data_IF_060846377220
#
_entry.id   IF_060846377220
#
_cell.length_a   1.000
_cell.length_b   1.000
_cell.length_c   1.000
_cell.angle_alpha   90.00
_cell.angle_beta   90.00
_cell.angle_gamma   90.00
#
_symmetry.space_group_name_H-M   'P 1'
#
loop_
_entity.id
_entity.type
_entity.pdbx_description
1 polymer ?
#
# COMPACT_ATOMS: atom_id res chain seq x y z
N UNK A 1 12.68 28.36 10.61
CA UNK A 1 12.98 27.07 9.63
C UNK A 1 13.65 27.49 8.12
N UNK A 2 13.07 28.72 7.79
CA UNK A 2 13.86 29.74 6.26
C UNK A 2 14.83 29.92 6.35
N UNK A 3 15.62 30.26 7.65
CA UNK A 3 17.02 31.04 7.48
C UNK A 3 17.78 29.59 7.22
N UNK A 4 17.54 28.09 8.01
CA UNK A 4 18.41 26.84 7.33
C UNK A 4 18.20 26.82 6.17
N UNK A 5 17.03 26.93 5.58
CA UNK A 5 16.57 26.47 4.22
C UNK A 5 17.49 27.47 3.05
N UNK A 6 17.32 28.90 3.55
CA UNK A 6 18.14 29.43 2.27
C UNK A 6 20.01 29.34 2.59
N UNK A 7 20.29 28.59 3.87
CA UNK A 7 22.12 28.46 3.55
C UNK A 7 22.07 26.66 2.66
N UNK A 8 20.76 26.22 3.00
CA UNK A 8 21.00 24.76 2.88
C UNK A 8 19.95 24.29 2.30
N UNK A 9 19.33 24.46 1.24
CA UNK A 9 18.11 24.49 0.24
C UNK A 9 17.85 22.84 0.11
N UNK A 10 18.45 22.33 -0.04
CA UNK A 10 18.25 20.46 0.15
C UNK A 10 18.06 19.95 1.61
N UNK A 11 18.44 21.11 2.77
CA UNK A 11 17.71 20.08 3.94
C UNK A 11 16.28 20.04 3.66
N UNK A 12 16.58 18.29 4.38
CA UNK A 12 14.96 17.76 4.57
C UNK A 12 15.47 16.92 6.12
N UNK A 13 14.55 17.40 7.17
CA UNK A 13 14.59 16.34 8.02
C UNK A 13 14.03 15.65 8.30
N UNK A 14 14.92 14.46 9.06
CA UNK A 14 13.73 13.41 8.81
C UNK A 14 12.74 13.49 9.81
N UNK A 15 11.08 12.18 9.73
CA UNK A 15 10.01 12.47 10.20
C UNK A 15 10.24 12.68 12.14
N UNK A 16 11.04 12.03 12.14
CA UNK A 16 11.29 12.01 13.72
C UNK A 16 11.84 13.39 14.35
N UNK A 17 12.95 14.28 13.67
CA UNK A 17 12.91 15.05 13.46
C UNK A 17 12.22 17.05 13.37
N UNK A 18 11.43 16.28 12.09
CA UNK A 18 10.81 17.13 11.75
C UNK A 18 9.17 17.69 12.76
N UNK A 19 8.91 16.66 13.56
CA UNK A 19 7.99 16.49 14.54
C UNK A 19 8.50 17.65 15.76
N UNK A 20 9.66 17.30 16.37
CA UNK A 20 10.36 17.88 17.64
C UNK A 20 10.30 19.02 16.99
N UNK A 21 10.90 19.60 16.00
CA UNK A 21 11.25 21.18 15.45
C UNK A 21 9.70 21.82 15.48
N UNK A 22 8.60 21.18 14.98
CA UNK A 22 7.57 22.10 14.78
C UNK A 22 7.16 22.05 16.24
N UNK A 23 6.94 21.03 17.50
CA UNK A 23 6.38 21.44 18.79
C UNK A 23 7.18 22.53 19.26
N UNK A 24 8.94 22.52 19.01
CA UNK A 24 9.58 23.77 19.23
C UNK A 24 9.36 24.92 18.74
N UNK A 25 8.88 25.14 17.75
CA UNK A 25 8.69 26.52 17.14
C UNK A 25 7.40 26.97 18.01
N UNK A 26 6.43 26.42 17.59
CA UNK A 26 4.81 26.34 18.33
C UNK A 26 5.36 26.92 19.48
N UNK A 27 6.34 26.12 20.74
CA UNK A 27 6.42 26.71 21.84
C UNK A 27 7.46 27.94 22.32
N UNK A 28 7.81 28.25 21.30
CA UNK A 28 8.62 29.39 21.16
C UNK A 28 8.19 30.93 20.65
N UNK A 29 7.45 30.17 18.92
CA UNK A 29 6.96 31.66 18.48
C UNK A 29 5.56 31.58 18.37
N UNK A 30 4.38 30.83 18.69
CA UNK A 30 3.68 30.53 18.69
C UNK A 30 2.70 30.14 17.41
N UNK A 31 4.09 29.63 16.23
CA UNK A 31 3.35 29.43 15.43
C UNK A 31 4.53 28.50 14.66
N UNK A 32 4.28 27.53 13.80
CA UNK A 32 5.34 26.85 13.00
C UNK A 32 5.45 27.26 11.61
N UNK A 33 6.89 27.41 11.26
CA UNK A 33 7.56 27.67 10.26
C UNK A 33 7.58 26.68 9.01
N UNK A 34 7.57 25.62 9.07
CA UNK A 34 7.14 24.78 8.61
C UNK A 34 5.90 24.12 8.36
N UNK A 35 5.64 23.41 6.92
CA UNK A 35 4.62 22.03 7.04
C UNK A 35 5.47 20.66 6.98
N UNK A 36 5.09 19.95 8.03
CA UNK A 36 5.70 18.56 8.14
C UNK A 36 4.29 17.77 7.73
N UNK A 37 4.89 17.07 6.56
CA UNK A 37 3.99 15.94 5.62
C UNK A 37 4.50 13.64 6.43
N UNK A 38 4.21 13.71 7.15
CA UNK A 38 5.05 12.54 7.34
C UNK A 38 3.94 11.81 6.21
N UNK A 39 5.28 11.11 5.93
CA UNK A 39 5.60 10.26 4.44
C UNK A 39 6.10 8.98 4.78
N UNK A 40 5.23 8.04 5.37
CA UNK A 40 5.80 6.94 6.01
C UNK A 40 5.70 5.88 4.50
N UNK A 41 6.56 5.37 4.14
CA UNK A 41 6.86 4.80 2.78
C UNK A 41 5.57 3.38 2.68
N UNK A 42 4.55 3.13 2.10
CA UNK A 42 3.68 1.73 2.14
C UNK A 42 4.31 0.31 2.17
N UNK A 43 4.92 -0.64 2.90
CA UNK A 43 4.90 -1.37 2.99
C UNK A 43 4.66 -2.52 1.39
N UNK A 44 5.30 -3.21 0.81
CA UNK A 44 5.43 -3.92 -0.12
C UNK A 44 4.49 -5.23 0.35
N UNK A 45 3.72 -5.94 -0.07
CA UNK A 45 3.01 -6.76 0.32
C UNK A 45 3.27 -7.73 -0.70
N UNK A 46 3.48 -9.24 -0.81
CA UNK A 46 3.82 -10.38 -1.70
C UNK A 46 2.34 -10.61 -2.22
N UNK A 47 1.55 -10.53 -3.34
CA UNK A 47 0.37 -10.59 -3.96
C UNK A 47 0.34 -11.84 -3.92
N UNK A 48 1.26 -12.87 -3.94
CA UNK A 48 0.93 -14.74 -3.82
C UNK A 48 0.82 -14.94 -2.42
N UNK A 49 1.44 -14.75 -1.35
CA UNK A 49 1.97 -15.11 -0.17
C UNK A 49 1.31 -14.51 1.04
N UNK A 50 0.76 -13.24 0.65
CA UNK A 50 0.30 -12.29 1.65
C UNK A 50 1.41 -11.50 2.52
N UNK A 51 2.72 -12.02 2.25
CA UNK A 51 3.33 -11.44 3.72
C UNK A 51 4.43 -10.29 3.07
N UNK A 52 4.88 -9.40 3.97
CA UNK A 52 5.27 -8.07 3.97
C UNK A 52 6.63 -8.76 3.33
N UNK A 53 7.05 -7.83 2.14
CA UNK A 53 8.44 -7.81 1.05
C UNK A 53 9.30 -6.87 0.85
N UNK A 54 8.95 -6.04 2.23
CA UNK A 54 10.07 -4.82 2.52
C UNK A 54 9.52 -3.42 1.85
N UNK A 55 10.05 -2.11 1.47
CA UNK A 55 9.53 -0.99 1.54
C UNK A 55 10.05 -1.04 -0.20
N UNK A 56 10.95 -1.46 -0.90
CA UNK A 56 11.22 -1.29 -2.28
C UNK A 56 10.59 -2.28 -3.15
N UNK A 57 10.40 -2.29 -4.33
CA UNK A 57 10.08 -3.23 -5.54
C UNK A 57 11.62 -3.81 -5.79
N UNK A 58 12.47 -3.46 -5.39
CA UNK A 58 13.66 -5.20 -5.42
C UNK A 58 13.47 -5.45 -4.48
N UNK A 59 12.82 -5.21 -2.79
CA UNK A 59 13.31 -6.35 -2.20
C UNK A 59 11.76 -7.01 -2.70
N UNK A 60 11.02 -6.91 -2.92
CA UNK A 60 9.67 -7.31 -3.48
C UNK A 60 9.94 -8.59 -4.39
N UNK A 61 10.79 -8.01 -5.59
CA UNK A 61 10.97 -8.88 -6.56
C UNK A 61 11.71 -10.06 -6.00
N UNK A 62 12.96 -9.64 -5.41
CA UNK A 62 13.91 -10.45 -4.47
C UNK A 62 13.12 -11.65 -3.73
N UNK A 63 11.86 -11.37 -3.06
CA UNK A 63 11.11 -12.06 -2.45
C UNK A 63 10.54 -13.02 -2.93
N UNK A 64 9.94 -12.71 -4.61
CA UNK A 64 9.43 -13.54 -5.65
C UNK A 64 10.39 -14.43 -5.73
N UNK A 65 11.55 -14.37 -6.18
CA UNK A 65 12.43 -14.85 -6.52
C UNK A 65 13.08 -16.06 -5.53
N UNK A 66 13.16 -16.12 -4.81
CA UNK A 66 13.34 -16.71 -3.34
C UNK A 66 12.58 -17.81 -3.11
N UNK A 67 10.83 -16.94 -2.93
CA UNK A 67 9.68 -17.72 -2.27
C UNK A 67 9.22 -18.13 -3.36
N UNK A 68 9.45 -17.89 -4.40
CA UNK A 68 8.58 -17.80 -5.67
C UNK A 68 9.19 -18.12 -6.77
N UNK A 69 10.20 -19.05 -6.71
CA UNK A 69 10.85 -19.34 -7.66
C UNK A 69 10.44 -19.96 -8.83
N UNK A 70 9.35 -21.13 -8.74
CA UNK A 70 8.83 -22.06 -9.76
C UNK A 70 7.94 -20.25 -10.49
N UNK A 71 7.48 -19.38 -10.14
CA UNK A 71 6.97 -18.69 -11.04
C UNK A 71 7.20 -17.39 -11.54
N UNK A 72 9.33 -16.70 -10.58
CA UNK A 72 10.13 -16.12 -11.25
C UNK A 72 10.84 -16.42 -11.90
N UNK A 73 11.03 -17.74 -12.53
CA UNK A 73 11.24 -18.38 -13.91
C UNK A 73 10.92 -17.57 -15.22
N UNK A 74 11.04 -16.91 -15.51
CA UNK A 74 10.99 -16.34 -16.46
C UNK A 74 9.78 -17.37 -17.80
N UNK A 75 9.10 -17.85 -17.13
CA UNK A 75 8.19 -18.39 -18.84
C UNK A 75 6.65 -16.98 -18.89
N UNK A 76 6.11 -17.04 -19.84
CA UNK A 76 4.93 -16.04 -20.30
C UNK A 76 4.02 -16.50 -19.94
N UNK A 77 3.88 -17.82 -19.36
CA UNK A 77 2.68 -17.77 -18.26
C UNK A 77 2.67 -17.60 -16.87
N UNK A 78 3.64 -17.22 -16.41
CA UNK A 78 3.74 -17.01 -14.92
C UNK A 78 3.63 -15.46 -15.05
N UNK A 79 3.79 -14.49 -15.61
CA UNK A 79 3.92 -13.24 -15.76
C UNK A 79 2.05 -12.96 -16.16
N UNK A 80 1.35 -13.97 -17.22
CA UNK A 80 0.06 -14.32 -17.74
C UNK A 80 -0.64 -14.12 -16.51
N UNK A 81 -0.26 -15.46 -15.55
CA UNK A 81 -1.24 -15.38 -14.42
C UNK A 81 -1.10 -14.65 -13.23
N UNK A 82 -0.21 -13.91 -13.11
CA UNK A 82 0.12 -13.05 -11.96
C UNK A 82 -0.71 -11.45 -12.32
N UNK A 83 -0.68 -11.64 -13.62
CA UNK A 83 -1.68 -10.23 -13.97
C UNK A 83 -3.18 -10.74 -13.94
N UNK A 84 -3.63 -12.02 -14.43
CA UNK A 84 -4.97 -12.44 -14.00
C UNK A 84 -5.26 -12.41 -12.79
N UNK A 85 -4.33 -13.15 -11.90
CA UNK A 85 -4.71 -12.66 -10.27
C UNK A 85 -4.89 -11.54 -9.60
N UNK A 86 -3.98 -10.33 -10.04
CA UNK A 86 -4.27 -9.39 -9.99
C UNK A 86 -5.54 -8.54 -10.32
N UNK A 87 -6.12 -8.64 -11.26
CA UNK A 87 -7.25 -8.30 -12.19
C UNK A 87 -8.10 -8.75 -11.21
N UNK A 88 -8.26 -10.44 -10.84
CA UNK A 88 -9.25 -10.97 -10.05
C UNK A 88 -9.64 -10.09 -9.10
N UNK A 89 -8.22 -9.57 -8.27
CA UNK A 89 -8.11 -9.32 -6.93
C UNK A 89 -8.85 -7.86 -6.94
N UNK A 90 -8.02 -7.15 -7.80
CA UNK A 90 -8.75 -5.66 -8.17
C UNK A 90 -10.28 -5.62 -8.34
N UNK A 91 -10.63 -6.94 -8.82
CA UNK A 91 -12.21 -7.27 -9.28
C UNK A 91 -13.06 -7.41 -8.13
N UNK A 92 -12.77 -8.41 -7.15
CA UNK A 92 -12.69 -8.94 -5.89
C UNK A 92 -13.05 -7.83 -4.65
N UNK A 93 -12.44 -6.98 -4.93
CA UNK A 93 -12.72 -5.46 -3.94
C UNK A 93 -13.20 -4.41 -4.51
N UNK A 94 -13.37 -4.67 -5.39
CA UNK A 94 -14.83 -3.63 -5.92
C UNK A 94 -16.28 -4.31 -5.69
N UNK A 95 -16.30 -5.53 -5.82
CA UNK A 95 -17.67 -6.19 -5.20
C UNK A 95 -17.70 -6.05 -3.58
N UNK A 96 -16.78 -5.79 -2.79
CA UNK A 96 -17.25 -5.68 -1.56
C UNK A 96 -18.01 -4.15 -1.26
N UNK A 97 -18.88 -3.77 -1.67
CA UNK A 97 -19.59 -2.70 -1.71
C UNK A 97 -21.17 -2.73 -2.77
N UNK A 98 -21.26 -3.89 -1.84
CA UNK A 98 -23.22 -3.81 -2.43
C UNK A 98 -23.96 -4.73 -1.68
N UNK A 99 -24.39 -4.58 -0.78
CA UNK A 99 -25.78 -4.81 -0.30
C UNK A 99 -26.68 -6.37 -0.50
N UNK A 100 -26.56 -7.07 0.68
CA UNK A 100 -27.53 -7.78 0.89
C UNK A 100 -28.19 -8.78 0.07
N UNK A 101 -28.75 -10.15 0.88
CA UNK A 101 -29.23 -11.85 0.19
C UNK A 101 -30.86 -11.19 0.42
N UNK A 102 -31.91 -11.49 -0.35
CA UNK A 102 -32.86 -10.99 -0.14
C UNK A 102 -33.14 -13.05 -0.88
N UNK A 103 -33.40 -14.05 0.52
CA UNK A 103 -33.82 -15.53 -0.04
C UNK A 103 -35.39 -15.32 -0.19
N UNK A 104 -35.78 -15.78 -1.66
CA UNK A 104 -37.23 -16.16 -1.90
C UNK A 104 -37.16 -17.54 -2.00
N UNK A 105 -37.28 -18.51 -1.37
CA UNK A 105 -38.11 -20.09 -1.24
C UNK A 105 -39.68 -19.88 -1.47
N UNK A 106 -39.78 -20.75 -2.35
CA UNK A 106 -41.16 -20.72 -2.37
C UNK A 106 -41.87 -22.09 -3.71
N UNK A 107 -42.51 -23.08 -3.50
CA UNK A 107 -42.26 -24.61 -3.43
C UNK A 107 -43.24 -24.79 -4.60
N UNK A 108 -42.78 -26.26 -4.59
CA UNK A 108 -43.44 -27.42 -5.04
C UNK A 108 -44.81 -27.46 -5.37
N UNK A 109 -45.59 -27.48 -6.83
CA UNK A 109 -47.08 -28.41 -6.84
C UNK A 109 -46.58 -29.09 -8.13
N UNK A 110 -47.24 -30.67 -7.95
CA UNK A 110 -47.47 -31.03 -9.57
C UNK A 110 -48.21 -31.62 -10.13
N UNK A 111 -48.03 -32.51 -10.89
CA UNK A 111 -49.07 -33.55 -11.59
C UNK A 111 -49.78 -32.28 -13.01
N UNK A 112 -50.45 -33.33 -14.01
CA UNK A 112 -50.53 -34.77 -14.59
C UNK A 112 -49.58 -34.51 -15.49
#
# INVERSE_FOLDING_TARGET
WQKLKRVHRRAQPNDGFAKILQELDQKLHGKVSMEWQHRKPTMKVCPICGKNAGLSSSSLKLHLQKSHRKLSSGSVDSAMTMEIQKALTALKISHSGSISPTQKTSPNSGSL
#
